data_IF_453572976804
#
_entry.id   IF_453572976804
#
_cell.length_a   1.000
_cell.length_b   1.000
_cell.length_c   1.000
_cell.angle_alpha   90.00
_cell.angle_beta   90.00
_cell.angle_gamma   90.00
#
_symmetry.space_group_name_H-M   'P 1'
#
loop_
_entity.id
_entity.type
_entity.pdbx_description
1 polymer ?
#
# COMPACT_ATOMS: atom_id res chain seq x y z
N UNK A 1 -30.54 -4.26 6.12
CA UNK A 1 -29.59 -4.12 7.06
C UNK A 1 -28.84 -3.16 7.04
N UNK A 2 -27.96 -2.67 8.04
CA UNK A 2 -27.37 -1.24 8.16
C UNK A 2 -25.95 -1.47 7.63
N UNK A 3 -25.41 -0.80 7.44
CA UNK A 3 -23.62 -0.84 7.32
C UNK A 3 -22.85 -1.23 7.84
N UNK A 4 -23.09 -0.74 8.97
CA UNK A 4 -22.18 -0.89 10.05
C UNK A 4 -22.29 -2.60 10.64
N UNK A 5 -23.65 -3.31 10.41
CA UNK A 5 -23.98 -4.76 10.56
C UNK A 5 -23.09 -5.68 9.12
N UNK A 6 -23.21 -4.54 8.04
CA UNK A 6 -22.34 -5.56 7.01
C UNK A 6 -21.08 -5.23 7.21
N UNK A 7 -20.44 -4.35 7.55
CA UNK A 7 -19.26 -4.57 7.81
C UNK A 7 -18.42 -5.56 8.81
N UNK A 8 -19.10 -5.61 9.48
CA UNK A 8 -18.89 -5.97 10.88
C UNK A 8 -18.89 -7.90 10.05
N UNK A 9 -20.14 -8.17 8.93
CA UNK A 9 -20.47 -9.41 9.14
C UNK A 9 -18.91 -9.93 8.24
N UNK A 10 -17.96 -9.06 7.22
CA UNK A 10 -17.36 -8.96 6.39
C UNK A 10 -15.86 -9.33 7.11
N UNK A 11 -15.82 -8.62 8.68
CA UNK A 11 -14.78 -8.98 9.29
C UNK A 11 -14.92 -10.29 9.93
N UNK A 12 -16.41 -10.49 10.23
CA UNK A 12 -16.25 -12.05 10.91
C UNK A 12 -16.14 -13.28 9.42
N UNK A 13 -15.90 -12.87 8.39
CA UNK A 13 -16.05 -13.81 7.12
C UNK A 13 -14.19 -13.70 7.08
N UNK A 14 -13.90 -12.52 6.84
CA UNK A 14 -12.79 -12.81 6.80
C UNK A 14 -11.79 -13.90 7.69
N UNK A 15 -12.04 -13.49 8.52
CA UNK A 15 -11.42 -14.12 9.79
C UNK A 15 -11.62 -15.12 9.99
N UNK A 16 -12.93 -15.82 9.73
CA UNK A 16 -13.34 -17.46 9.61
C UNK A 16 -12.33 -18.09 8.29
N UNK A 17 -12.28 -17.42 7.10
CA UNK A 17 -11.93 -17.67 6.13
C UNK A 17 -10.12 -17.67 6.19
N UNK A 18 -9.54 -16.91 6.99
CA UNK A 18 -8.15 -16.98 7.31
C UNK A 18 -8.34 -18.30 8.31
N UNK A 19 -8.76 -18.50 9.42
CA UNK A 19 -9.06 -19.87 10.36
C UNK A 19 -8.64 -21.09 9.59
N UNK A 20 -9.58 -21.22 8.48
CA UNK A 20 -9.97 -22.12 7.51
C UNK A 20 -8.48 -22.13 6.75
N UNK A 21 -7.54 -21.55 6.40
CA UNK A 21 -6.50 -21.02 5.61
C UNK A 21 -5.14 -22.08 6.32
N UNK A 22 -4.73 -22.58 5.28
CA UNK A 22 -3.78 -23.67 5.54
C UNK A 22 -2.33 -23.51 4.98
N UNK A 23 -2.83 -23.41 3.45
CA UNK A 23 -1.34 -22.54 2.84
C UNK A 23 -1.66 -23.06 1.48
N UNK A 24 -1.33 -22.03 0.54
CA UNK A 24 -1.36 -21.97 -1.04
C UNK A 24 -0.30 -22.98 -1.65
N UNK A 25 -0.65 -24.28 -2.06
CA UNK A 25 0.36 -25.26 -3.01
C UNK A 25 0.72 -24.56 -4.25
N UNK A 26 -0.29 -24.40 -4.95
CA UNK A 26 0.14 -23.91 -6.60
C UNK A 26 -0.89 -22.65 -6.23
N UNK A 27 -0.51 -21.74 -6.34
CA UNK A 27 -1.27 -19.99 -7.03
C UNK A 27 -1.81 -20.45 -8.28
N UNK A 28 -2.71 -20.33 -9.04
CA UNK A 28 -3.10 -20.21 -10.21
C UNK A 28 -3.33 -18.53 -10.60
N UNK A 29 -4.33 -18.07 -9.89
CA UNK A 29 -4.50 -16.40 -10.86
C UNK A 29 -3.56 -15.48 -9.74
N UNK A 30 -3.01 -14.40 -10.41
CA UNK A 30 -2.26 -13.33 -9.62
C UNK A 30 -2.96 -12.54 -9.96
N UNK A 31 -3.09 -10.94 -8.99
CA UNK A 31 -3.33 -9.72 -9.61
C UNK A 31 -2.00 -8.71 -8.59
N UNK A 32 -2.22 -7.41 -9.52
CA UNK A 32 -1.21 -6.45 -9.40
C UNK A 32 -1.50 -5.53 -8.36
N UNK A 33 -1.14 -5.57 -7.11
CA UNK A 33 -1.60 -4.66 -5.96
C UNK A 33 -0.46 -3.93 -5.46
N UNK A 34 -0.72 -3.05 -4.73
CA UNK A 34 0.24 -1.84 -3.96
C UNK A 34 0.45 -1.84 -3.29
N UNK A 35 1.07 -1.62 -1.90
CA UNK A 35 1.31 -1.65 -0.36
C UNK A 35 1.98 -0.13 -0.34
N UNK A 36 1.60 0.75 0.59
CA UNK A 36 2.21 2.17 0.30
C UNK A 36 2.48 2.21 2.08
N UNK A 37 3.90 2.56 2.41
CA UNK A 37 4.83 2.03 3.42
C UNK A 37 5.83 3.45 3.63
N UNK A 38 6.85 3.14 4.63
CA UNK A 38 8.31 3.83 4.59
C UNK A 38 9.35 2.70 4.18
N UNK A 39 10.04 3.79 4.50
CA UNK A 39 11.88 2.69 3.94
C UNK A 39 12.31 2.07 5.35
N UNK A 40 11.65 2.59 6.63
CA UNK A 40 12.56 2.32 7.91
C UNK A 40 12.32 0.93 7.70
N UNK A 41 10.72 0.64 7.30
CA UNK A 41 9.89 -1.21 7.44
C UNK A 41 10.82 -2.28 6.17
N UNK A 42 11.28 -1.28 5.33
CA UNK A 42 11.61 -2.12 4.10
C UNK A 42 13.00 -3.43 4.23
N UNK A 43 13.71 -3.26 5.34
CA UNK A 43 14.11 -4.39 5.40
C UNK A 43 13.98 -5.46 6.24
N UNK A 44 12.59 -5.11 6.86
CA UNK A 44 11.81 -6.14 7.68
C UNK A 44 10.83 -6.76 6.75
N UNK A 45 10.45 -6.30 5.74
CA UNK A 45 9.09 -6.52 4.80
C UNK A 45 10.30 -7.69 3.60
N UNK A 46 11.39 -7.54 3.35
CA UNK A 46 12.31 -8.45 2.51
C UNK A 46 12.65 -9.65 2.87
N UNK A 47 12.80 -9.83 4.14
CA UNK A 47 13.21 -10.66 4.81
C UNK A 47 11.85 -11.37 5.27
N UNK A 48 10.86 -10.90 5.79
CA UNK A 48 9.56 -11.73 6.44
C UNK A 48 8.47 -11.81 5.60
N UNK A 49 8.11 -10.52 4.52
CA UNK A 49 7.33 -10.27 4.03
C UNK A 49 6.43 -9.18 4.44
N UNK A 50 4.83 -8.77 3.56
CA UNK A 50 4.31 -7.75 4.36
C UNK A 50 3.33 -8.37 5.01
N UNK A 51 3.64 -8.05 6.90
CA UNK A 51 2.83 -8.86 7.85
C UNK A 51 1.38 -8.12 8.57
N UNK A 52 1.07 -8.55 9.29
CA UNK A 52 -0.30 -7.66 9.35
C UNK A 52 -0.05 -6.84 10.20
N UNK A 53 -0.09 -5.37 10.30
CA UNK A 53 0.13 -4.36 11.66
C UNK A 53 -0.59 -3.92 12.53
N UNK A 54 -0.55 -3.88 13.93
CA UNK A 54 -1.14 -3.33 14.84
C UNK A 54 -1.02 -1.51 15.07
N UNK A 55 -2.64 -1.15 14.13
CA UNK A 55 -2.70 0.16 14.46
C UNK A 55 -3.01 0.67 12.83
N UNK A 56 -3.61 -0.22 11.87
CA UNK A 56 -4.17 -0.07 10.73
C UNK A 56 -5.78 0.45 11.39
N UNK A 57 -6.62 0.99 10.87
CA UNK A 57 -7.76 1.57 11.55
C UNK A 57 -8.96 0.24 11.03
N UNK A 58 -8.89 -0.56 10.65
CA UNK A 58 -9.79 -1.60 9.78
C UNK A 58 -9.56 -2.80 10.82
N UNK A 59 -8.61 -4.08 10.76
CA UNK A 59 -8.58 -5.31 11.39
C UNK A 59 -7.12 -5.29 11.55
N UNK A 60 -6.56 -5.52 12.51
CA UNK A 60 -5.09 -5.54 12.53
C UNK A 60 -4.04 -6.98 12.23
N UNK A 61 -4.97 -8.09 11.76
CA UNK A 61 -4.58 -8.96 11.64
C UNK A 61 -4.61 -9.55 10.01
N UNK A 62 -5.09 -8.16 9.42
CA UNK A 62 -4.84 -8.48 7.88
C UNK A 62 -4.19 -7.56 7.40
N UNK A 63 -3.92 -7.89 6.15
CA UNK A 63 -3.07 -6.83 5.59
C UNK A 63 -3.84 -6.32 4.02
N UNK A 64 -3.75 -4.72 4.29
CA UNK A 64 -4.53 -4.02 3.30
C UNK A 64 -3.72 -3.70 1.80
N UNK A 65 -4.38 -4.07 0.94
CA UNK A 65 -3.78 -3.77 -0.41
C UNK A 65 -4.71 -3.15 -1.22
N UNK A 66 -4.20 -2.11 -2.17
CA UNK A 66 -4.73 -1.17 -3.27
C UNK A 66 -4.67 -1.45 -4.42
N UNK A 67 -5.46 -1.20 -5.44
CA UNK A 67 -5.24 -0.96 -6.90
C UNK A 67 -4.53 -0.29 -7.64
N UNK A 68 -4.55 1.33 -6.80
CA UNK A 68 -4.75 2.78 -7.21
C UNK A 68 -4.00 3.74 -5.77
N UNK A 69 -4.64 3.46 -5.33
CA UNK A 69 -4.04 4.77 -3.52
C UNK A 69 -2.76 4.83 -2.95
N UNK A 70 -1.57 3.96 -3.86
CA UNK A 70 -0.14 3.44 -3.09
C UNK A 70 0.25 4.49 -2.76
N UNK A 71 0.28 5.90 -3.88
CA UNK A 71 1.19 7.16 -3.47
C UNK A 71 0.70 7.65 -1.66
N UNK A 72 -0.75 7.61 -2.09
CA UNK A 72 -1.45 8.64 -0.56
C UNK A 72 -1.09 7.75 0.68
N UNK A 73 -0.96 6.05 0.33
CA UNK A 73 -0.86 5.54 1.40
C UNK A 73 0.92 5.82 1.96
N UNK A 74 1.67 5.87 0.90
CA UNK A 74 3.31 5.94 1.31
C UNK A 74 3.55 7.13 2.11
N UNK A 75 3.23 8.15 1.53
CA UNK A 75 2.99 9.67 2.31
C UNK A 75 2.65 9.92 3.61
N UNK A 76 1.66 8.99 3.64
CA UNK A 76 0.49 9.43 5.37
C UNK A 76 1.31 8.25 6.08
N UNK A 77 2.12 7.30 5.96
CA UNK A 77 2.76 6.02 6.50
C UNK A 77 4.02 6.78 6.85
N UNK A 78 4.76 7.69 5.66
CA UNK A 78 6.08 8.31 6.13
C UNK A 78 5.44 9.74 7.04
N UNK A 79 4.49 10.48 6.67
CA UNK A 79 4.25 11.40 7.53
C UNK A 79 4.08 11.08 9.38
N UNK A 80 3.50 9.87 9.35
CA UNK A 80 3.40 9.27 10.83
C UNK A 80 4.64 8.86 11.32
N UNK A 81 5.66 8.21 10.36
CA UNK A 81 6.63 7.87 10.88
C UNK A 81 7.88 8.96 11.14
N UNK A 82 7.60 10.20 10.40
CA UNK A 82 8.22 10.87 10.42
C UNK A 82 7.87 12.06 11.86
N UNK A 83 6.45 11.84 12.18
CA UNK A 83 6.03 12.69 13.07
C UNK A 83 6.57 12.07 14.70
N UNK A 84 6.35 10.82 14.55
CA UNK A 84 6.98 10.11 15.36
C UNK A 84 8.32 10.06 15.68
N UNK A 85 9.36 10.21 14.71
CA UNK A 85 10.45 10.50 14.74
C UNK A 85 10.98 11.95 15.79
N UNK A 86 10.57 12.87 14.78
CA UNK A 86 11.36 13.97 15.17
C UNK A 86 10.10 15.26 15.59
N UNK A 87 8.84 14.81 15.86
CA UNK A 87 7.84 15.73 16.62
C UNK A 87 7.39 16.12 15.41
N UNK A 88 5.92 16.59 15.80
CA UNK A 88 4.67 17.22 14.97
C UNK A 88 4.97 18.98 14.28
N UNK A 89 5.96 19.49 15.50
CA UNK A 89 6.14 21.04 15.42
C UNK A 89 7.54 20.76 14.21
N UNK A 90 8.67 20.18 14.08
CA UNK A 90 9.37 20.16 13.41
C UNK A 90 8.93 19.63 11.53
N UNK A 91 8.11 18.69 11.77
CA UNK A 91 7.60 18.24 10.84
C UNK A 91 6.81 19.44 9.67
N UNK A 92 6.13 20.12 10.75
CA UNK A 92 5.08 21.31 9.86
C UNK A 92 6.39 23.13 9.73
N UNK A 93 7.59 22.67 9.81
CA UNK A 93 8.64 23.78 9.92
C UNK A 93 9.21 23.56 9.37
N UNK A 94 10.38 22.60 9.16
CA UNK A 94 11.25 21.90 8.18
C UNK A 94 10.86 21.56 6.90
N UNK A 95 11.80 22.24 5.91
CA UNK A 95 11.27 20.98 4.45
C UNK A 95 11.58 19.57 4.52
N UNK A 96 10.75 18.67 4.06
CA UNK A 96 9.96 17.19 4.28
C UNK A 96 11.72 16.51 3.77
N UNK A 97 11.91 16.93 2.04
CA UNK A 97 13.34 17.03 1.64
C UNK A 97 14.52 16.85 2.70
N UNK A 98 14.69 17.95 3.69
CA UNK A 98 15.84 18.03 4.77
C UNK A 98 15.71 16.76 5.69
N UNK A 99 14.03 16.52 6.10
CA UNK A 99 13.75 15.66 7.20
C UNK A 99 14.17 14.35 6.49
N UNK A 100 13.63 13.77 5.71
CA UNK A 100 13.87 12.73 4.58
C UNK A 100 15.57 11.99 4.97
N UNK A 101 16.30 13.41 4.90
CA UNK A 101 17.78 13.30 4.51
C UNK A 101 18.50 13.26 5.83
N UNK A 102 17.67 13.50 7.03
CA UNK A 102 18.10 13.30 8.13
C UNK A 102 17.79 11.95 8.46
N UNK A 103 16.57 11.47 8.43
CA UNK A 103 16.01 10.37 8.67
C UNK A 103 16.20 9.22 8.23
N UNK A 104 16.75 9.05 7.10
CA UNK A 104 16.73 8.05 5.82
C UNK A 104 15.18 7.54 6.08
N UNK A 105 14.43 8.31 6.35
CA UNK A 105 12.88 7.39 6.36
C UNK A 105 12.41 8.46 4.78
N UNK A 106 11.92 7.36 3.66
CA UNK A 106 11.86 7.86 2.77
C UNK A 106 10.02 7.14 2.56
N UNK A 107 8.82 7.92 1.61
CA UNK A 107 7.96 7.31 1.19
C UNK A 107 8.32 6.22 0.21
N UNK A 108 7.56 5.17 0.65
CA UNK A 108 7.49 3.66 -0.65
C UNK A 108 6.06 3.38 -0.58
N UNK A 109 6.26 2.68 -2.14
CA UNK A 109 5.50 1.85 -2.29
C UNK A 109 5.75 0.67 -2.95
N UNK A 110 4.99 -0.26 -2.87
CA UNK A 110 5.83 -2.19 -3.13
C UNK A 110 4.54 -2.49 -4.26
N UNK A 111 4.73 -3.21 -5.39
CA UNK A 111 4.06 -3.76 -6.29
C UNK A 111 4.15 -5.12 -6.29
N UNK A 112 3.08 -5.91 -6.42
CA UNK A 112 3.14 -7.23 -5.71
C UNK A 112 2.53 -7.75 -6.41
N UNK A 113 2.66 -9.15 -7.14
CA UNK A 113 2.17 -9.90 -7.67
C UNK A 113 1.06 -10.63 -6.96
N UNK A 114 0.36 -10.76 -6.34
CA UNK A 114 -0.51 -11.22 -5.22
C UNK A 114 -1.72 -12.37 -5.86
N UNK A 115 -1.89 -13.78 -5.19
CA UNK A 115 -2.63 -14.86 -5.36
C UNK A 115 -4.33 -14.37 -5.15
N UNK A 116 -5.17 -14.58 -5.64
CA UNK A 116 -6.50 -14.14 -5.54
C UNK A 116 -7.01 -14.67 -4.47
N UNK A 117 -6.68 -15.96 -4.57
CA UNK A 117 -6.73 -17.04 -2.95
C UNK A 117 -6.75 -16.70 -2.09
N UNK A 118 -5.92 -15.90 -1.46
CA UNK A 118 -5.38 -15.36 -0.24
C UNK A 118 -5.97 -13.69 0.10
N UNK A 119 -6.77 -13.55 -0.62
CA UNK A 119 -7.62 -11.94 -1.03
C UNK A 119 -8.67 -12.38 -0.38
N UNK A 120 -9.35 -11.21 0.53
CA UNK A 120 -10.87 -10.97 1.33
C UNK A 120 -10.97 -9.74 1.11
N UNK A 121 -12.39 -9.33 0.96
CA UNK A 121 -13.11 -8.15 1.24
C UNK A 121 -12.34 -7.08 2.21
N UNK A 122 -12.38 -5.63 1.70
CA UNK A 122 -12.45 -4.74 2.75
C UNK A 122 -13.08 -4.17 3.15
N UNK A 123 -13.45 -4.86 4.34
CA UNK A 123 -14.80 -4.00 5.09
C UNK A 123 -15.60 -2.83 4.96
N UNK A 124 -14.72 -1.71 3.76
CA UNK A 124 -14.62 -0.69 3.59
C UNK A 124 -15.34 -0.24 2.36
N UNK A 125 -15.38 -1.28 1.76
CA UNK A 125 -16.23 -1.67 0.45
C UNK A 125 -17.71 -1.36 0.48
N UNK A 126 -18.32 -1.57 1.72
CA UNK A 126 -19.76 -0.93 2.31
C UNK A 126 -19.84 0.46 2.37
N UNK A 127 -18.67 1.03 2.23
CA UNK A 127 -19.23 2.90 1.82
C UNK A 127 -19.39 2.90 0.71
N UNK A 128 -18.98 2.26 -0.55
CA UNK A 128 -18.34 2.78 -2.01
C UNK A 128 -19.93 2.74 -2.12
N UNK A 129 -20.22 4.08 -3.28
CA UNK A 129 -22.07 4.42 -3.18
C UNK A 129 -22.88 3.16 -3.93
N UNK A 130 -22.31 2.65 -4.71
CA UNK A 130 -22.79 1.35 -5.49
C UNK A 130 -23.63 0.22 -4.55
N UNK A 131 -22.40 0.32 -3.88
CA UNK A 131 -22.26 -0.68 -2.88
C UNK A 131 -23.40 -0.77 -1.95
N UNK A 132 -23.11 0.85 -1.14
CA UNK A 132 -24.29 0.95 -0.23
C UNK A 132 -25.43 0.98 -0.81
N UNK A 133 -26.08 1.84 -2.15
CA UNK A 133 -27.34 1.72 -2.63
C UNK A 133 -27.78 0.00 -2.33
N UNK A 134 -27.23 -0.78 -2.76
CA UNK A 134 -27.20 -2.17 -3.25
C UNK A 134 -27.95 -2.62 -1.94
N UNK A 135 -26.84 -2.76 -0.96
CA UNK A 135 -27.20 -2.75 0.57
C UNK A 135 -28.60 -2.18 1.13
N UNK A 136 -28.74 -0.88 0.48
CA UNK A 136 -30.21 -0.30 1.16
C UNK A 136 -31.18 -1.08 0.95
N UNK A 137 -30.98 -0.90 -0.72
CA UNK A 137 -32.41 -1.75 -2.04
C UNK A 137 -32.61 -3.28 -1.02
N UNK A 138 -31.47 -4.00 -0.53
CA UNK A 138 -31.76 -5.39 -0.06
C UNK A 138 -31.10 -6.31 -1.45
N UNK A 139 -30.35 -5.94 -2.20
CA UNK A 139 -29.95 -6.41 -3.20
C UNK A 139 -28.80 -7.21 -2.87
N UNK A 140 -28.10 -6.37 -1.61
CA UNK A 140 -26.97 -7.35 -0.99
C UNK A 140 -27.45 -7.37 0.18
N UNK A 141 -27.45 -8.82 1.14
CA UNK A 141 -27.66 -8.92 2.31
C UNK A 141 -26.85 -9.87 2.85
N UNK A 142 -25.58 -10.34 2.51
CA UNK A 142 -24.52 -10.95 3.02
C UNK A 142 -22.90 -10.22 2.68
N UNK A 143 -22.42 -10.97 3.10
CA UNK A 143 -20.63 -10.62 2.60
C UNK A 143 -20.43 -11.66 1.06
N UNK A 144 -21.26 -12.88 0.86
CA UNK A 144 -21.41 -13.42 -0.35
C UNK A 144 -21.53 -13.04 -1.21
N UNK A 145 -22.55 -12.02 -1.27
CA UNK A 145 -23.24 -11.43 -2.16
C UNK A 145 -22.22 -10.23 -2.90
N UNK A 146 -21.47 -9.92 -2.12
CA UNK A 146 -19.92 -8.93 -3.03
C UNK A 146 -18.58 -9.81 -3.24
N UNK A 147 -19.04 -9.42 -4.59
CA UNK A 147 -18.04 -10.20 -5.05
C UNK A 147 -16.42 -9.56 -4.96
N UNK A 148 -14.74 -10.59 -5.17
CA UNK A 148 -13.66 -9.92 -5.01
C UNK A 148 -13.57 -8.71 -5.99
N UNK A 149 -13.76 -9.19 -7.55
CA UNK A 149 -14.04 -8.18 -8.34
C UNK A 149 -14.57 -6.81 -8.01
N UNK A 150 -15.65 -6.54 -7.61
CA UNK A 150 -16.66 -5.53 -7.14
C UNK A 150 -15.47 -4.82 -5.85
N UNK A 151 -14.56 -5.12 -5.18
CA UNK A 151 -13.34 -4.78 -3.97
C UNK A 151 -12.39 -4.27 -4.45
N UNK A 152 -12.16 -5.22 -5.72
CA UNK A 152 -10.96 -4.80 -6.58
C UNK A 152 -11.21 -3.30 -8.00
N UNK A 153 -12.12 -3.55 -8.45
CA UNK A 153 -12.58 -2.53 -8.96
C UNK A 153 -12.99 -1.16 -8.30
N UNK A 154 -13.39 -1.49 -6.94
CA UNK A 154 -13.30 -0.23 -6.01
C UNK A 154 -12.14 0.25 -5.08
N UNK A 155 -10.58 -0.94 -5.16
CA UNK A 155 -9.52 0.00 -5.03
C UNK A 155 -8.86 -0.49 -4.05
N UNK A 156 -9.49 -1.29 -3.33
CA UNK A 156 -8.98 -1.76 -2.11
C UNK A 156 -9.37 -3.57 -1.90
N UNK A 157 -8.36 -4.13 -0.98
CA UNK A 157 -8.67 -5.55 -0.70
C UNK A 157 -7.98 -5.68 0.73
N UNK A 158 -8.08 -6.92 1.55
CA UNK A 158 -7.35 -7.17 2.32
C UNK A 158 -7.06 -8.93 1.95
N UNK A 159 -5.56 -9.00 2.48
CA UNK A 159 -5.15 -10.71 2.60
C UNK A 159 -5.29 -10.91 3.63
N UNK A 160 -5.62 -12.05 3.83
CA UNK A 160 -5.95 -13.22 5.12
C UNK A 160 -4.49 -13.84 5.25
N UNK A 161 -3.20 -13.68 5.15
CA UNK A 161 -2.42 -13.79 4.73
C UNK A 161 -1.38 -12.98 4.98
N UNK A 162 0.46 -13.28 5.42
CA UNK A 162 1.09 -12.30 5.32
C UNK A 162 1.60 -12.38 3.31
N UNK A 163 1.90 -11.33 2.66
CA UNK A 163 2.02 -11.35 1.75
C UNK A 163 3.57 -11.41 1.71
N UNK A 164 4.09 -12.90 1.59
CA UNK A 164 5.51 -13.44 1.00
C UNK A 164 6.30 -12.62 0.57
N UNK A 165 7.58 -12.39 0.76
CA UNK A 165 8.72 -11.71 0.17
C UNK A 165 8.97 -11.95 -1.78
N UNK A 166 8.33 -13.63 -2.15
CA UNK A 166 8.57 -13.77 -3.79
C UNK A 166 7.57 -13.34 -3.90
N UNK A 167 6.64 -12.46 -3.72
CA UNK A 167 5.54 -12.00 -4.43
C UNK A 167 5.38 -10.49 -4.48
N UNK A 168 6.82 -9.86 -3.97
CA UNK A 168 7.22 -8.52 -3.60
C UNK A 168 7.99 -8.40 -5.88
N UNK A 169 7.42 -7.71 -6.48
CA UNK A 169 7.82 -7.52 -7.68
C UNK A 169 9.04 -5.99 -7.68
N UNK A 170 8.58 -5.33 -7.56
CA UNK A 170 9.58 -3.80 -7.12
C UNK A 170 8.76 -3.04 -6.00
N UNK A 171 10.03 -2.24 -5.89
CA UNK A 171 9.95 -1.36 -4.31
C UNK A 171 10.41 0.17 -5.01
N UNK A 172 9.27 1.01 -4.75
CA UNK A 172 9.09 2.64 -5.31
C UNK A 172 9.50 3.12 -4.08
N UNK A 173 10.75 3.94 -4.15
CA UNK A 173 11.12 5.27 -3.40
C UNK A 173 10.99 6.09 -3.94
N UNK A 174 10.23 7.44 -2.85
CA UNK A 174 9.84 8.75 -3.67
C UNK A 174 10.51 9.34 -2.49
N UNK A 175 12.02 9.91 -3.62
CA UNK A 175 12.82 11.64 -2.89
C UNK A 175 12.43 12.65 -3.48
N UNK A 176 11.16 12.92 -3.82
CA UNK A 176 10.67 14.32 -4.24
C UNK A 176 9.45 15.31 -3.89
N UNK A 177 10.05 15.91 -3.08
CA UNK A 177 9.08 16.94 -2.15
C UNK A 177 7.90 17.73 -3.40
N UNK A 178 8.58 18.08 -4.47
CA UNK A 178 7.56 18.59 -5.63
C UNK A 178 6.92 17.35 -6.55
N UNK A 179 7.45 16.33 -6.71
CA UNK A 179 6.40 15.06 -6.90
C UNK A 179 5.39 14.81 -5.56
N UNK A 180 5.65 14.55 -4.18
CA UNK A 180 4.58 14.82 -3.35
C UNK A 180 3.26 15.40 -3.45
N UNK A 181 4.14 16.63 -3.86
CA UNK A 181 2.79 17.80 -3.76
C UNK A 181 1.46 17.93 -4.99
N UNK A 182 2.87 17.65 -6.13
CA UNK A 182 1.92 17.31 -7.54
C UNK A 182 0.85 16.35 -7.33
N UNK A 183 1.03 15.08 -6.43
CA UNK A 183 0.02 14.22 -6.50
C UNK A 183 -0.61 14.33 -5.99
N UNK A 184 -0.50 14.92 -4.68
CA UNK A 184 -1.23 15.05 -3.27
C UNK A 184 -2.39 16.05 -3.46
N UNK A 185 -1.95 17.26 -4.01
CA UNK A 185 -2.63 18.61 -4.71
C UNK A 185 -3.12 18.77 -5.78
N UNK A 186 -2.60 17.56 -6.84
CA UNK A 186 -3.23 17.57 -7.76
C UNK A 186 -4.41 16.78 -8.52
N UNK A 187 -4.88 16.23 -9.66
CA UNK A 187 -6.03 15.24 -10.10
C UNK A 187 -5.61 13.97 -9.16
N UNK A 188 -4.50 13.30 -8.48
CA UNK A 188 -4.60 12.13 -8.05
C UNK A 188 -4.94 12.73 -6.90
N UNK A 189 -4.72 13.42 -6.05
CA UNK A 189 -5.55 13.38 -4.34
C UNK A 189 -6.61 14.13 -4.40
N UNK A 190 -7.02 14.55 -6.13
CA UNK A 190 -8.67 14.96 -5.95
C UNK A 190 -9.41 14.10 -6.26
N UNK A 191 -8.91 12.87 -6.82
CA UNK A 191 -9.49 11.37 -7.15
C UNK A 191 -9.55 11.22 -5.78
N UNK A 192 -8.26 10.76 -5.43
CA UNK A 192 -8.33 9.74 -3.70
C UNK A 192 -9.83 10.47 -2.86
N UNK A 193 -9.49 12.01 -2.44
CA UNK A 193 -10.20 12.59 -1.98
C UNK A 193 -12.07 12.04 -2.27
N UNK A 194 -12.43 11.84 -3.30
CA UNK A 194 -13.89 11.54 -4.09
C UNK A 194 -13.69 10.12 -3.80
N UNK A 195 -12.75 8.96 -3.67
CA UNK A 195 -12.57 7.72 -3.01
C UNK A 195 -13.25 7.44 -2.02
N UNK A 196 -12.10 8.29 -0.94
CA UNK A 196 -12.39 8.67 0.28
C UNK A 196 -14.08 8.67 1.16
N UNK A 197 -14.59 9.27 0.03
CA UNK A 197 -16.08 9.85 0.30
C UNK A 197 -16.88 8.96 -0.39
N UNK A 198 -16.57 7.84 -1.04
CA UNK A 198 -16.89 6.76 -1.34
C UNK A 198 -18.16 6.79 -2.94
N UNK A 199 -17.26 7.58 -4.03
CA UNK A 199 -18.08 8.01 -5.14
C UNK A 199 -17.07 7.13 -6.29
N UNK A 200 -15.83 6.12 -5.80
CA UNK A 200 -15.81 5.01 -6.90
C UNK A 200 -13.88 6.08 -7.27
N UNK A 201 -13.25 5.19 -7.84
CA UNK A 201 -11.78 4.76 -8.13
C UNK A 201 -11.12 6.32 -8.65
N UNK A 202 -12.04 6.91 -9.78
CA UNK A 202 -11.88 7.69 -10.69
C UNK A 202 -11.17 7.21 -11.88
N UNK A 203 -10.49 7.97 -12.79
CA UNK A 203 -9.91 7.35 -14.48
C UNK A 203 -8.33 7.53 -14.38
N UNK A 204 -7.87 7.66 -13.87
CA UNK A 204 -6.12 7.90 -13.34
C UNK A 204 -5.77 6.43 -12.88
N UNK A 205 -4.85 6.14 -14.23
CA UNK A 205 -4.09 4.54 -14.37
C UNK A 205 -3.60 4.86 -13.44
N UNK A 206 -2.61 3.33 -12.79
CA UNK A 206 -1.27 3.47 -12.81
C UNK A 206 -0.45 3.56 -13.65
N UNK A 207 -0.53 3.23 -14.80
CA UNK A 207 0.47 3.32 -15.79
C UNK A 207 0.71 5.15 -16.38
N UNK A 208 -0.66 5.38 -15.93
CA UNK A 208 -0.58 7.12 -16.30
C UNK A 208 0.43 7.99 -15.81
N UNK A 209 0.53 7.45 -14.02
CA UNK A 209 1.23 7.77 -12.88
C UNK A 209 2.48 7.77 -13.41
N UNK A 210 2.66 6.36 -13.83
CA UNK A 210 4.30 6.00 -13.61
C UNK A 210 4.96 6.87 -15.04
N UNK A 211 4.64 7.06 -15.93
CA UNK A 211 5.18 7.55 -17.20
C UNK A 211 5.52 8.71 -16.78
N UNK A 212 4.50 9.84 -15.77
CA UNK A 212 4.73 10.99 -15.66
C UNK A 212 6.09 11.13 -14.74
N UNK A 213 5.75 10.19 -13.38
CA UNK A 213 7.26 9.67 -12.20
C UNK A 213 8.45 10.17 -12.90
N UNK A 214 8.59 9.19 -14.17
CA UNK A 214 9.28 8.42 -15.03
C UNK A 214 10.40 9.88 -15.68
N UNK A 215 9.49 10.44 -16.33
CA UNK A 215 9.99 11.53 -17.15
C UNK A 215 10.33 12.86 -16.44
N UNK A 216 9.09 12.99 -15.47
CA UNK A 216 9.48 14.17 -14.97
C UNK A 216 10.49 14.03 -13.29
N UNK A 217 10.60 13.05 -12.25
CA UNK A 217 11.41 12.56 -11.22
C UNK A 217 11.98 11.70 -11.36
N UNK A 218 12.51 11.31 -12.44
CA UNK A 218 13.27 9.83 -12.43
C UNK A 218 14.77 10.33 -11.88
N UNK A 219 15.26 11.01 -11.21
CA UNK A 219 16.33 11.21 -10.80
C UNK A 219 16.18 10.97 -9.03
N UNK A 220 14.84 11.48 -8.65
CA UNK A 220 14.26 11.22 -7.34
C UNK A 220 13.20 10.44 -7.22
N UNK A 221 13.44 9.61 -8.25
CA UNK A 221 12.24 7.79 -8.11
C UNK A 221 13.49 7.04 -8.05
N UNK A 222 13.33 6.08 -7.18
CA UNK A 222 14.31 4.65 -7.35
C UNK A 222 13.57 3.73 -7.14
N UNK A 223 13.03 2.74 -8.35
CA UNK A 223 13.19 0.99 -8.57
C UNK A 223 13.98 0.37 -7.92
N UNK A 224 13.85 -0.65 -7.04
CA UNK A 224 15.00 -1.57 -6.79
C UNK A 224 13.75 -2.60 -7.07
N UNK A 225 14.23 -3.59 -7.76
CA UNK A 225 13.82 -5.13 -8.23
C UNK A 225 14.48 -5.89 -7.78
N UNK A 226 13.73 -6.69 -6.96
CA UNK A 226 13.81 -7.94 -5.63
C UNK A 226 13.88 -9.09 -6.69
N UNK A 227 14.94 -9.88 -5.95
CA UNK A 227 14.94 -11.17 -6.18
C UNK A 227 13.64 -12.12 -5.53
N UNK A 228 13.06 -12.99 -5.93
CA UNK A 228 12.50 -14.01 -5.41
C UNK A 228 12.83 -14.95 -4.31
N UNK A 229 14.73 -14.96 -4.54
CA UNK A 229 15.41 -15.65 -3.31
C UNK A 229 15.71 -14.54 -2.57
N UNK A 230 15.11 -14.32 -1.08
CA UNK A 230 15.23 -13.78 -0.03
C UNK A 230 16.84 -13.34 0.10
N UNK A 231 17.97 -14.38 -0.05
CA UNK A 231 19.24 -14.58 0.30
C UNK A 231 19.87 -14.13 -1.11
N UNK A 232 19.26 -13.53 -1.97
CA UNK A 232 19.98 -12.29 -3.07
C UNK A 232 20.09 -11.23 -2.29
N UNK A 233 18.97 -10.77 -1.84
CA UNK A 233 18.89 -9.70 -1.77
C UNK A 233 19.53 -8.81 -0.97
N UNK A 234 20.44 -8.04 -1.22
CA UNK A 234 21.10 -7.09 0.04
C UNK A 234 20.47 -6.18 0.72
N UNK A 235 20.81 -6.04 2.33
CA UNK A 235 20.31 -5.59 3.12
C UNK A 235 20.25 -3.72 2.89
N UNK A 236 19.53 -2.63 2.80
CA UNK A 236 19.52 -1.61 2.75
C UNK A 236 20.12 -0.74 3.69
N UNK A 237 21.23 -0.21 3.49
CA UNK A 237 21.92 0.23 4.58
C UNK A 237 21.20 1.69 5.04
N UNK A 238 21.16 2.85 4.13
CA UNK A 238 20.91 3.70 4.21
C UNK A 238 20.29 4.30 2.71
N UNK A 239 19.50 5.33 3.03
CA UNK A 239 18.86 6.31 1.81
C UNK A 239 18.81 7.29 2.04
N UNK A 240 19.19 8.40 1.10
CA UNK A 240 19.54 9.87 0.97
C UNK A 240 19.49 10.70 -0.52
N UNK A 241 19.12 11.48 -0.84
CA UNK A 241 19.09 12.87 -1.60
C UNK A 241 20.79 13.37 -1.69
N UNK A 242 21.61 13.02 -3.19
CA UNK A 242 22.82 14.28 -3.25
C UNK A 242 22.82 14.95 -4.31
N UNK A 243 23.15 15.84 -4.57
CA UNK A 243 23.31 16.00 -5.86
C UNK A 243 22.23 15.90 -6.66
N UNK A 244 20.77 16.39 -6.23
CA UNK A 244 19.42 16.18 -6.84
C UNK A 244 19.21 15.05 -7.34
N UNK A 245 19.86 13.79 -6.64
CA UNK A 245 19.47 12.50 -6.70
C UNK A 245 18.90 11.61 -5.56
N UNK A 246 18.19 10.86 -5.54
CA UNK A 246 18.07 9.60 -4.69
C UNK A 246 18.97 8.34 -4.87
N UNK A 247 19.41 8.22 -3.75
CA UNK A 247 21.05 7.49 -3.29
C UNK A 247 20.32 6.32 -3.17
N UNK A 248 20.83 4.59 -2.98
CA UNK A 248 20.27 3.91 -2.16
C UNK A 248 21.98 3.38 -1.52
N UNK A 249 22.24 3.10 -0.73
CA UNK A 249 23.84 2.26 -0.09
C UNK A 249 23.05 0.82 0.81
N UNK A 250 24.04 -0.43 0.08
CA UNK A 250 23.72 -1.92 0.44
C UNK A 250 24.35 -2.11 1.50
N UNK A 251 24.58 -2.41 2.33
CA UNK A 251 25.28 -3.55 2.95
C UNK A 251 25.28 -5.12 2.39
N UNK A 252 26.51 -5.40 1.50
CA UNK A 252 26.90 -6.35 0.65
C UNK A 252 27.67 -7.50 1.84
N UNK A 253 27.60 -7.47 2.64
CA UNK A 253 28.71 -8.38 3.97
C UNK A 253 27.60 -9.01 4.79
N UNK A 254 26.04 -8.57 4.32
CA UNK A 254 25.14 -9.66 5.61
C UNK A 254 25.17 -10.52 5.24
N UNK A 255 25.73 -11.81 3.96
CA UNK A 255 25.62 -13.18 3.91
C UNK A 255 26.67 -13.43 4.70
N UNK A 256 28.19 -12.90 5.49
CA UNK A 256 29.03 -13.70 6.26
C UNK A 256 28.87 -13.87 7.76
#
# INVERSE_FOLDING_TARGET
MNLDGMKELIKQSAMKRKQMFTELKEPWEVVTLYYGTTSKKLNDILQHGITPQNGVPSHPELVYLTTKWHYWYAFQENKKSLIATVGKERYESESITSLWNETGDFPIYISLEVPKEILVLDENVVHQLDIKEKIQNGDIESPDDISLEDCLEHGMVASIDTIKPWYIDEVNIIGSEEYRDDLLDGAYGEEANLWFKGFGIGSITADSLNLYEQVAYGNLVKVVVFSPIIEDNPKIKSIYIKDEKLQIDFDWNWFK
#
